data_IF_193368929785
#
_entry.id   IF_193368929785
#
_cell.length_a   1.000
_cell.length_b   1.000
_cell.length_c   1.000
_cell.angle_alpha   90.00
_cell.angle_beta   90.00
_cell.angle_gamma   90.00
#
_symmetry.space_group_name_H-M   'P 1'
#
loop_
_entity.id
_entity.type
_entity.pdbx_description
1 polymer ?
#
# COMPACT_ATOMS: atom_id res chain seq x y z
N UNK A 1 17.28 42.51 8.64
CA UNK A 1 16.12 41.77 9.46
C UNK A 1 14.97 42.35 10.17
N UNK A 2 13.72 41.91 9.87
CA UNK A 2 12.43 42.22 10.64
C UNK A 2 11.70 41.56 10.39
N UNK A 3 11.44 40.03 10.01
CA UNK A 3 10.94 39.24 9.50
C UNK A 3 10.46 38.09 10.25
N UNK A 4 10.84 38.02 11.52
CA UNK A 4 11.10 37.04 12.35
C UNK A 4 10.04 37.00 13.73
N UNK A 5 9.76 38.22 14.04
CA UNK A 5 8.76 38.51 15.31
C UNK A 5 7.06 37.92 15.22
N UNK A 6 7.10 38.25 13.37
CA UNK A 6 5.24 38.20 13.06
C UNK A 6 5.20 36.41 13.41
N UNK A 7 5.54 35.70 13.46
CA UNK A 7 5.66 33.90 13.34
C UNK A 7 5.28 33.61 14.22
N UNK A 8 6.21 33.98 15.35
CA UNK A 8 5.63 33.49 16.89
C UNK A 8 4.79 33.84 17.58
N UNK A 9 4.12 34.86 17.25
CA UNK A 9 2.79 35.51 17.89
C UNK A 9 1.41 34.37 17.40
N UNK A 10 1.41 33.97 16.60
CA UNK A 10 0.64 32.79 16.04
C UNK A 10 0.43 31.50 16.22
N UNK A 11 2.05 31.15 16.81
CA UNK A 11 1.40 29.60 17.65
C UNK A 11 1.65 29.49 18.74
N UNK A 12 1.58 30.83 19.66
CA UNK A 12 0.90 30.43 20.82
C UNK A 12 -0.33 30.55 21.17
N UNK A 13 -1.32 31.31 20.50
CA UNK A 13 -2.41 30.49 20.57
C UNK A 13 -3.45 29.31 19.95
N UNK A 14 -2.66 28.33 19.89
CA UNK A 14 -3.42 26.95 19.31
C UNK A 14 -3.50 25.74 20.22
N UNK A 15 -2.65 26.47 21.45
CA UNK A 15 -2.30 26.07 22.70
C UNK A 15 -3.59 26.05 24.40
N UNK A 16 -4.60 26.50 23.54
CA UNK A 16 -5.44 26.62 25.18
C UNK A 16 -7.14 26.97 24.58
N UNK A 17 -7.05 25.29 24.06
CA UNK A 17 -8.97 24.78 23.89
C UNK A 17 -8.92 24.47 25.23
N UNK A 18 -10.31 24.74 26.03
CA UNK A 18 -10.70 24.48 27.27
C UNK A 18 -12.01 23.15 26.64
N UNK A 19 -11.33 21.93 27.20
CA UNK A 19 -11.92 20.44 26.96
C UNK A 19 -13.18 20.33 27.86
N UNK A 20 -14.05 21.10 27.49
CA UNK A 20 -15.37 20.87 27.91
C UNK A 20 -16.90 21.05 26.93
N UNK A 21 -17.05 20.94 26.19
CA UNK A 21 -18.64 20.87 25.59
C UNK A 21 -18.81 19.51 24.64
N UNK A 22 -18.62 18.11 25.07
CA UNK A 22 -19.53 17.38 24.37
C UNK A 22 -20.41 16.71 25.34
N UNK A 23 -21.47 17.52 25.20
CA UNK A 23 -23.08 17.16 25.45
C UNK A 23 -23.66 18.48 24.83
N UNK A 24 -24.35 18.12 23.72
CA UNK A 24 -25.54 18.93 23.09
C UNK A 24 -25.70 18.70 21.28
N UNK A 25 -26.29 17.87 20.46
CA UNK A 25 -25.54 17.82 19.32
C UNK A 25 -26.09 19.56 18.62
N UNK A 26 -24.96 19.90 17.63
CA UNK A 26 -25.18 21.17 17.18
C UNK A 26 -24.79 21.09 16.13
N UNK A 27 -25.14 21.30 14.69
CA UNK A 27 -24.48 21.11 13.41
C UNK A 27 -23.31 21.64 13.24
N UNK A 28 -22.67 21.13 12.30
CA UNK A 28 -21.32 22.19 11.78
C UNK A 28 -21.37 23.54 11.67
N UNK A 29 -22.64 24.16 10.88
CA UNK A 29 -22.39 25.47 10.21
C UNK A 29 -22.91 26.61 11.06
N UNK A 30 -23.40 26.46 12.77
CA UNK A 30 -23.30 27.71 13.62
C UNK A 30 -21.36 27.92 14.17
N UNK A 31 -20.78 27.13 14.02
CA UNK A 31 -19.30 27.47 14.36
C UNK A 31 -18.75 28.49 13.23
N UNK A 32 -19.08 28.53 12.17
CA UNK A 32 -18.49 28.56 11.41
C UNK A 32 -18.91 30.90 10.67
N UNK A 33 -20.03 30.80 11.58
CA UNK A 33 -20.71 32.25 12.02
C UNK A 33 -19.83 32.87 12.85
N UNK A 34 -19.38 32.53 13.93
CA UNK A 34 -18.60 32.93 14.74
C UNK A 34 -17.52 33.55 14.74
N UNK A 35 -16.73 32.71 14.00
CA UNK A 35 -15.39 32.77 13.99
C UNK A 35 -15.14 34.25 12.81
N UNK A 36 -16.05 34.08 11.86
CA UNK A 36 -16.33 35.57 10.50
C UNK A 36 -16.76 36.72 11.41
N UNK A 37 -17.70 36.75 12.44
CA UNK A 37 -17.54 38.29 13.00
C UNK A 37 -16.37 38.14 13.81
N UNK A 38 -15.61 37.80 14.62
CA UNK A 38 -14.29 37.84 14.90
C UNK A 38 -13.56 38.58 14.15
N UNK A 39 -12.76 38.09 12.58
CA UNK A 39 -12.30 38.29 11.89
C UNK A 39 -12.66 39.70 11.28
N UNK A 40 -13.90 40.17 11.43
CA UNK A 40 -14.22 41.79 10.98
C UNK A 40 -14.00 42.28 11.78
N UNK A 41 -14.27 42.31 13.28
CA UNK A 41 -13.72 43.68 14.05
C UNK A 41 -12.74 43.91 14.56
N UNK A 42 -11.89 42.71 14.01
CA UNK A 42 -10.18 43.11 14.67
C UNK A 42 -9.21 44.31 13.32
N UNK A 43 -10.51 44.54 11.98
CA UNK A 43 -9.88 45.24 10.94
C UNK A 43 -9.84 46.75 10.95
N UNK A 44 -10.86 46.66 11.89
CA UNK A 44 -11.10 48.91 12.37
C UNK A 44 -9.95 49.36 13.28
N UNK A 45 -9.09 48.75 13.98
CA UNK A 45 -8.31 49.49 14.35
C UNK A 45 -6.92 49.75 14.39
N UNK A 46 -6.69 50.00 13.13
CA UNK A 46 -5.31 50.73 12.44
C UNK A 46 -5.11 51.99 12.23
N UNK A 47 -4.60 52.91 12.90
CA UNK A 47 -4.53 54.36 12.42
C UNK A 47 -3.74 54.43 10.96
N UNK A 48 -4.57 55.44 10.47
CA UNK A 48 -3.80 56.15 9.25
C UNK A 48 -2.58 56.65 9.92
N UNK A 49 -1.51 56.75 9.34
CA UNK A 49 -0.21 57.49 9.15
C UNK A 49 0.58 57.35 7.72
N UNK A 50 0.46 57.75 6.34
CA UNK A 50 1.56 57.77 6.04
C UNK A 50 1.37 58.61 4.72
N UNK A 51 2.08 59.44 4.64
CA UNK A 51 1.67 60.97 3.13
C UNK A 51 1.99 60.49 2.29
N UNK A 52 1.46 61.10 0.28
CA UNK A 52 2.02 60.97 -0.33
C UNK A 52 3.21 62.36 -0.62
N UNK A 53 3.87 62.33 -1.94
CA UNK A 53 4.15 63.63 -2.71
C UNK A 53 3.43 63.36 -3.83
N UNK A 54 3.04 64.54 -3.87
CA UNK A 54 2.31 65.55 -5.49
C UNK A 54 3.26 65.36 -6.22
N UNK A 55 3.19 64.77 -7.58
CA UNK A 55 4.36 65.68 -8.54
C UNK A 55 4.28 65.14 -9.62
N UNK A 56 3.20 65.37 -11.23
CA UNK A 56 3.09 65.83 -12.23
C UNK A 56 2.81 65.38 -13.17
N UNK A 57 1.65 64.90 -13.64
CA UNK A 57 1.01 64.43 -14.62
C UNK A 57 1.76 65.09 -15.80
N UNK A 58 2.17 64.66 -17.15
CA UNK A 58 2.18 64.78 -18.68
C UNK A 58 1.79 63.78 -19.49
N UNK A 59 0.65 63.46 -19.80
CA UNK A 59 0.08 63.01 -21.20
C UNK A 59 0.74 62.49 -22.42
N UNK A 60 0.83 61.39 -22.43
CA UNK A 60 1.26 61.19 -23.78
C UNK A 60 0.60 59.63 -24.36
N UNK A 61 -0.71 60.27 -24.90
CA UNK A 61 -1.06 58.33 -25.42
C UNK A 61 -0.39 58.80 -26.81
N UNK A 62 -0.02 56.88 -27.32
CA UNK A 62 0.16 56.54 -28.27
C UNK A 62 -0.01 55.16 -28.99
N UNK A 63 -1.06 55.63 -29.61
CA UNK A 63 -1.05 54.73 -30.25
C UNK A 63 -1.62 52.89 -29.75
N UNK A 64 -3.27 52.27 -30.03
CA UNK A 64 -3.54 51.23 -29.97
C UNK A 64 -2.94 50.70 -31.37
N UNK A 65 -2.79 49.46 -31.48
CA UNK A 65 -3.14 48.19 -32.54
C UNK A 65 -1.78 47.98 -33.50
N UNK A 66 -1.07 47.04 -32.98
CA UNK A 66 -0.67 45.36 -33.61
C UNK A 66 -0.81 44.03 -33.06
N UNK A 67 -1.70 43.37 -33.34
CA UNK A 67 -1.68 41.70 -33.52
C UNK A 67 -1.35 41.46 -32.03
N UNK A 68 -2.06 41.02 -31.32
CA UNK A 68 -2.63 39.60 -31.21
C UNK A 68 -1.91 38.76 -31.01
N UNK A 69 -1.25 38.55 -29.99
CA UNK A 69 -0.99 36.63 -29.59
C UNK A 69 -1.40 36.32 -28.16
N UNK A 70 -2.66 36.29 -27.87
CA UNK A 70 -2.98 36.07 -26.44
C UNK A 70 -3.06 34.39 -27.00
N UNK A 71 -2.24 33.50 -25.73
CA UNK A 71 -1.96 32.02 -25.58
C UNK A 71 -3.05 31.39 -25.14
N UNK A 72 -3.62 30.22 -26.10
CA UNK A 72 -4.58 29.68 -25.56
C UNK A 72 -5.13 29.65 -24.82
N UNK A 73 -5.68 29.67 -23.30
CA UNK A 73 -6.21 29.23 -22.79
C UNK A 73 -6.31 27.67 -22.66
N UNK A 74 -4.88 27.12 -22.00
CA UNK A 74 -5.01 25.72 -22.70
C UNK A 74 -2.98 25.14 -22.43
N UNK A 75 -2.66 25.56 -21.99
CA UNK A 75 -1.38 26.07 -21.73
C UNK A 75 -0.74 25.22 -20.30
N UNK A 76 -1.48 23.87 -20.02
CA UNK A 76 -0.98 23.26 -18.70
C UNK A 76 0.41 23.17 -18.51
N UNK A 77 1.00 24.01 -17.57
CA UNK A 77 2.11 23.65 -16.84
C UNK A 77 3.51 22.86 -17.37
N UNK A 78 4.53 23.14 -18.12
CA UNK A 78 5.25 22.01 -18.59
C UNK A 78 6.60 22.27 -17.23
N UNK A 79 6.01 21.80 -16.35
CA UNK A 79 6.96 21.69 -15.32
C UNK A 79 6.27 20.16 -15.19
N UNK A 80 6.80 19.48 -16.35
CA UNK A 80 7.06 18.14 -16.65
C UNK A 80 8.20 17.65 -15.09
N UNK A 81 6.98 17.31 -14.26
CA UNK A 81 8.03 15.92 -13.26
C UNK A 81 8.99 15.29 -13.84
N UNK A 82 10.01 15.70 -13.35
CA UNK A 82 11.33 14.68 -13.86
C UNK A 82 10.70 13.61 -13.69
N UNK A 83 10.04 13.21 -12.63
CA UNK A 83 9.69 11.90 -12.35
C UNK A 83 8.41 11.19 -12.95
N UNK A 84 7.93 11.95 -14.19
CA UNK A 84 7.41 10.83 -14.89
C UNK A 84 7.48 10.22 -16.21
N UNK A 85 9.02 10.30 -16.12
CA UNK A 85 9.76 10.35 -16.99
C UNK A 85 10.39 9.01 -16.67
N UNK A 86 10.01 8.03 -15.56
CA UNK A 86 10.82 6.72 -15.41
C UNK A 86 9.55 5.70 -15.35
N UNK A 87 8.25 6.23 -16.37
CA UNK A 87 6.92 5.09 -16.41
C UNK A 87 7.90 3.85 -17.30
N UNK A 88 8.69 2.84 -16.44
CA UNK A 88 9.24 1.88 -17.14
C UNK A 88 7.49 1.47 -17.81
N UNK A 89 7.14 1.67 -18.85
CA UNK A 89 5.89 1.48 -19.30
C UNK A 89 5.75 0.00 -19.20
N UNK A 90 4.85 -0.55 -18.64
CA UNK A 90 4.40 -2.40 -18.48
C UNK A 90 4.62 -2.34 -20.07
N UNK A 91 4.72 -3.71 -20.08
CA UNK A 91 5.23 -4.60 -21.14
C UNK A 91 3.24 -4.76 -21.71
N UNK A 92 2.67 -4.89 -22.67
CA UNK A 92 1.49 -5.34 -23.02
C UNK A 92 1.28 -6.43 -23.26
N UNK A 93 0.41 -7.78 -22.52
CA UNK A 93 0.41 -8.90 -21.73
C UNK A 93 -1.13 -9.45 -22.59
N UNK A 94 -1.69 -10.29 -23.10
CA UNK A 94 -3.00 -10.94 -23.04
C UNK A 94 -4.09 -11.14 -21.76
N UNK A 95 -5.07 -11.16 -21.90
CA UNK A 95 -5.70 -11.62 -20.90
C UNK A 95 -5.48 -12.89 -20.48
N UNK A 96 -5.35 -13.71 -21.68
CA UNK A 96 -4.84 -15.35 -21.23
C UNK A 96 -3.74 -15.35 -20.34
N UNK A 97 -2.75 -14.73 -20.11
CA UNK A 97 -1.42 -14.35 -19.73
C UNK A 97 -1.44 -14.09 -18.04
N UNK A 98 -2.96 -13.80 -17.72
CA UNK A 98 -3.00 -13.31 -16.21
C UNK A 98 -3.03 -14.31 -15.35
N UNK A 99 -1.80 -14.32 -14.30
CA UNK A 99 -1.58 -14.96 -13.12
C UNK A 99 -1.82 -14.43 -12.31
N UNK A 100 -1.71 -15.19 -11.12
CA UNK A 100 -2.14 -14.93 -9.76
C UNK A 100 -1.06 -14.07 -9.38
N UNK A 101 -0.44 -12.89 -8.23
CA UNK A 101 0.47 -12.07 -8.53
C UNK A 101 1.45 -11.24 -9.19
N UNK A 102 0.63 -11.10 -10.80
CA UNK A 102 0.68 -9.83 -11.86
C UNK A 102 0.49 -8.53 -11.30
N UNK A 103 0.59 -7.55 -11.03
CA UNK A 103 0.27 -5.94 -10.96
C UNK A 103 -0.15 -5.66 -12.62
N UNK A 104 -1.09 -4.66 -12.88
CA UNK A 104 -1.74 -4.62 -14.12
C UNK A 104 -1.98 -3.05 -13.77
N UNK A 105 -2.27 -2.05 -14.76
CA UNK A 105 -2.50 -0.95 -14.76
C UNK A 105 -3.59 -0.83 -15.47
N UNK A 106 -4.95 -0.11 -15.28
CA UNK A 106 -5.81 -0.18 -16.03
C UNK A 106 -6.56 1.27 -15.22
N UNK A 107 -7.22 1.83 -16.21
CA UNK A 107 -8.03 3.27 -16.15
C UNK A 107 -6.81 4.12 -14.86
N UNK A 108 -5.88 4.15 -15.53
CA UNK A 108 -4.65 5.33 -14.56
C UNK A 108 -4.19 4.66 -12.94
N UNK A 109 -4.98 3.73 -12.77
CA UNK A 109 -4.63 2.87 -11.19
C UNK A 109 -3.73 1.79 -11.89
N UNK A 110 -3.71 1.17 -10.43
CA UNK A 110 -2.43 0.09 -10.49
C UNK A 110 -3.41 -1.06 -9.24
N UNK A 111 -3.34 -2.03 -10.11
CA UNK A 111 -4.29 -3.17 -9.57
C UNK A 111 -3.18 -4.21 -9.07
N UNK A 112 -3.11 -5.34 -7.97
CA UNK A 112 -2.64 -6.45 -7.86
C UNK A 112 -3.51 -7.41 -8.55
N UNK A 113 -3.16 -8.55 -8.74
CA UNK A 113 -3.89 -9.62 -9.34
C UNK A 113 -4.05 -10.82 -7.96
N UNK A 114 -5.11 -10.83 -6.99
CA UNK A 114 -5.35 -11.59 -6.15
C UNK A 114 -5.42 -13.10 -6.80
N UNK A 115 -6.51 -13.11 -7.25
CA UNK A 115 -7.34 -14.43 -8.18
C UNK A 115 -7.31 -13.98 -9.34
N UNK A 116 -7.25 -14.89 -10.21
CA UNK A 116 -7.70 -15.01 -11.43
C UNK A 116 -8.27 -16.63 -11.71
N UNK A 117 -9.24 -16.61 -12.65
CA UNK A 117 -10.62 -17.91 -12.99
C UNK A 117 -10.61 -17.73 -14.48
N UNK A 118 -9.90 -18.54 -15.24
CA UNK A 118 -10.56 -19.12 -16.47
C UNK A 118 -11.52 -20.09 -17.00
N UNK A 119 -12.63 -19.56 -17.32
CA UNK A 119 -13.86 -20.25 -17.87
C UNK A 119 -14.08 -20.00 -19.13
N UNK A 120 -14.22 -21.31 -19.75
CA UNK A 120 -14.23 -21.49 -20.91
C UNK A 120 -15.57 -22.07 -20.90
N UNK A 121 -16.73 -20.27 -21.56
CA UNK A 121 -17.85 -21.53 -21.83
C UNK A 121 -18.20 -22.22 -22.91
N UNK A 122 -18.86 -23.34 -23.42
CA UNK A 122 -18.69 -24.46 -24.23
C UNK A 122 -18.82 -23.78 -25.82
N UNK A 123 -19.56 -23.20 -26.21
CA UNK A 123 -19.72 -22.39 -27.36
C UNK A 123 -19.39 -20.82 -27.73
N UNK A 124 -18.58 -20.18 -25.99
CA UNK A 124 -18.75 -18.94 -26.35
C UNK A 124 -17.00 -18.95 -26.11
N UNK A 125 -16.41 -17.13 -25.99
CA UNK A 125 -15.46 -16.97 -26.46
C UNK A 125 -15.11 -17.52 -24.73
N UNK A 126 -13.32 -17.86 -24.76
CA UNK A 126 -13.09 -17.88 -23.24
C UNK A 126 -12.94 -16.52 -22.64
N UNK A 127 -13.28 -16.12 -21.21
CA UNK A 127 -12.98 -15.17 -20.48
C UNK A 127 -12.38 -15.34 -19.31
N UNK A 128 -11.67 -14.62 -18.58
CA UNK A 128 -11.40 -14.83 -16.99
C UNK A 128 -11.62 -14.03 -16.60
N UNK A 129 -12.20 -14.36 -15.23
CA UNK A 129 -12.76 -13.13 -13.92
C UNK A 129 -11.24 -13.18 -12.96
N UNK A 130 -11.18 -12.09 -12.91
CA UNK A 130 -10.08 -11.33 -11.89
C UNK A 130 -10.69 -10.92 -10.90
N UNK A 131 -9.94 -10.93 -10.19
CA UNK A 131 -10.14 -10.37 -8.42
C UNK A 131 -8.63 -9.65 -8.25
N UNK A 132 -8.70 -8.33 -8.37
CA UNK A 132 -8.07 -7.11 -8.24
C UNK A 132 -7.89 -6.37 -6.94
N UNK A 133 -6.86 -6.21 -6.73
CA UNK A 133 -6.75 -4.87 -5.47
C UNK A 133 -6.29 -3.82 -5.51
N UNK A 134 -6.92 -2.73 -5.68
CA UNK A 134 -6.42 -1.70 -6.00
C UNK A 134 -5.25 -1.39 -4.71
N UNK A 135 -3.82 -0.68 -5.67
CA UNK A 135 -2.59 -0.45 -4.43
C UNK A 135 -3.06 0.61 -3.43
N UNK A 136 -3.53 1.76 -3.89
CA UNK A 136 -3.17 3.20 -3.56
C UNK A 136 -4.44 2.79 -2.21
N UNK A 137 -5.57 2.32 -2.74
CA UNK A 137 -7.08 2.54 -1.80
C UNK A 137 -7.25 0.84 -0.97
N UNK A 138 -6.33 -0.23 -1.94
CA UNK A 138 -6.22 -1.16 -0.97
C UNK A 138 -7.76 -2.24 -1.31
N UNK A 139 -8.99 -1.42 -2.03
CA UNK A 139 -10.34 -2.14 -2.92
C UNK A 139 -9.88 -3.16 -3.24
N UNK A 140 -10.74 -4.07 -3.44
CA UNK A 140 -10.73 -5.62 -3.90
C UNK A 140 -12.05 -5.26 -5.11
N UNK A 141 -11.74 -5.47 -5.85
CA UNK A 141 -12.33 -5.49 -7.56
C UNK A 141 -12.76 -6.16 -8.74
N UNK A 142 -13.72 -7.07 -8.27
CA UNK A 142 -13.69 -7.99 -9.69
C UNK A 142 -14.00 -7.61 -11.01
N UNK A 143 -12.95 -7.89 -12.05
CA UNK A 143 -13.52 -7.28 -13.10
C UNK A 143 -13.28 -8.98 -14.20
N UNK A 144 -13.78 -8.33 -15.26
CA UNK A 144 -14.01 -9.83 -16.54
C UNK A 144 -13.16 -9.46 -17.53
N UNK A 145 -12.47 -10.36 -18.25
CA UNK A 145 -11.85 -9.89 -19.24
C UNK A 145 -11.77 -10.66 -20.76
N UNK A 146 -11.70 -9.96 -21.49
CA UNK A 146 -11.53 -11.49 -22.74
C UNK A 146 -10.26 -12.02 -23.30
N UNK A 147 -10.16 -12.92 -23.40
CA UNK A 147 -8.59 -13.32 -23.86
C UNK A 147 -7.47 -12.81 -24.40
N UNK A 148 -8.37 -12.28 -25.61
CA UNK A 148 -7.57 -11.37 -26.47
C UNK A 148 -7.31 -9.45 -26.12
N UNK A 149 -7.94 -9.45 -24.58
CA UNK A 149 -7.68 -7.97 -24.21
C UNK A 149 -6.31 -8.07 -24.01
N UNK A 150 -6.23 -6.42 -23.94
CA UNK A 150 -4.25 -6.55 -24.25
C UNK A 150 -3.62 -5.30 -23.07
N UNK A 151 -3.59 -5.96 -22.01
CA UNK A 151 -3.63 -5.14 -20.91
C UNK A 151 -2.38 -4.89 -20.22
N UNK A 152 -2.19 -4.23 -19.37
CA UNK A 152 -0.67 -3.44 -19.67
C UNK A 152 -0.24 -3.73 -17.88
N UNK A 153 0.65 -4.64 -18.28
CA UNK A 153 1.68 -5.52 -16.93
C UNK A 153 2.51 -4.00 -16.73
N UNK A 154 2.86 -4.09 -15.21
CA UNK A 154 3.81 -3.38 -14.91
C UNK A 154 4.91 -4.14 -14.46
N UNK A 155 5.86 -3.93 -14.45
CA UNK A 155 6.79 -4.42 -13.77
C UNK A 155 7.29 -4.18 -12.47
N UNK A 156 7.14 -5.28 -11.32
CA UNK A 156 7.35 -5.32 -10.03
C UNK A 156 8.86 -5.24 -9.93
N UNK A 157 9.68 -4.64 -8.65
CA UNK A 157 10.99 -5.43 -8.54
C UNK A 157 10.82 -6.47 -7.23
N UNK A 158 11.57 -7.46 -7.16
CA UNK A 158 11.33 -8.52 -6.04
C UNK A 158 12.80 -8.35 -5.62
N UNK A 159 13.08 -7.84 -4.36
CA UNK A 159 14.14 -8.50 -3.71
C UNK A 159 14.02 -9.22 -2.39
N UNK A 160 14.89 -9.34 -2.31
CA UNK A 160 15.36 -10.44 -0.61
C UNK A 160 15.30 -10.06 0.66
N UNK A 161 15.31 -10.36 1.83
CA UNK A 161 15.48 -9.48 2.77
C UNK A 161 15.51 -10.98 3.48
N UNK A 162 16.02 -10.89 5.17
CA UNK A 162 16.49 -11.48 6.26
C UNK A 162 14.94 -10.61 7.40
N UNK A 163 14.51 -11.84 7.67
CA UNK A 163 13.54 -11.25 8.68
C UNK A 163 14.38 -11.42 9.90
N UNK A 164 14.07 -10.40 10.89
CA UNK A 164 14.76 -9.81 11.82
C UNK A 164 13.75 -10.53 13.65
N UNK A 165 12.96 -9.80 13.07
CA UNK A 165 11.72 -10.02 14.39
C UNK A 165 10.07 -9.40 13.99
N UNK A 166 9.20 -9.75 14.86
CA UNK A 166 8.07 -8.31 14.62
C UNK A 166 7.82 -8.34 16.18
N UNK A 167 7.25 -6.94 16.07
CA UNK A 167 6.48 -5.93 16.72
C UNK A 167 5.22 -5.90 16.69
N UNK A 168 4.35 -6.35 17.85
CA UNK A 168 2.64 -6.41 17.07
C UNK A 168 2.83 -6.76 15.99
N UNK A 169 1.69 -5.58 15.01
CA UNK A 169 1.51 -5.78 13.45
C UNK A 169 2.42 -5.56 12.88
N UNK A 170 3.59 -5.32 13.21
CA UNK A 170 4.70 -4.71 12.10
C UNK A 170 5.82 -5.89 12.04
N UNK A 171 6.23 -6.22 10.81
CA UNK A 171 7.70 -7.09 10.73
C UNK A 171 8.90 -6.27 10.23
N UNK A 172 10.14 -6.79 11.11
CA UNK A 172 11.25 -5.96 10.81
C UNK A 172 11.86 -7.03 10.06
N UNK A 173 12.53 -6.38 8.84
CA UNK A 173 13.03 -6.58 7.44
C UNK A 173 14.43 -6.38 7.31
N UNK A 174 15.84 -6.86 7.24
CA UNK A 174 16.82 -6.64 6.62
C UNK A 174 17.45 -6.38 5.31
N UNK A 175 17.91 -5.45 4.68
CA UNK A 175 18.22 -6.01 3.09
C UNK A 175 19.75 -6.95 3.14
N UNK A 176 19.98 -7.74 2.77
CA UNK A 176 21.42 -8.41 2.65
C UNK A 176 22.86 -7.61 2.34
N UNK A 177 22.17 -6.68 1.11
CA UNK A 177 23.38 -6.09 0.68
C UNK A 177 23.62 -4.65 1.22
N UNK A 178 22.39 -3.98 1.75
CA UNK A 178 23.00 -2.74 2.18
C UNK A 178 22.75 -2.27 3.89
N UNK A 179 21.84 -3.57 4.22
CA UNK A 179 21.98 -3.27 5.80
C UNK A 179 20.94 -2.62 6.23
N UNK A 180 20.16 -2.47 5.40
CA UNK A 180 18.87 -1.46 5.21
C UNK A 180 17.88 -1.96 5.98
N UNK A 181 17.44 -1.61 6.93
CA UNK A 181 16.24 -1.91 8.12
C UNK A 181 14.78 -1.31 7.33
N UNK A 182 13.41 -2.02 6.88
CA UNK A 182 12.82 -1.92 6.63
C UNK A 182 11.16 -2.59 7.29
N UNK A 183 10.34 -1.50 7.71
CA UNK A 183 9.02 -2.06 8.65
C UNK A 183 8.22 -2.09 7.58
N UNK A 184 7.19 -3.37 7.86
CA UNK A 184 6.49 -4.30 6.84
C UNK A 184 5.08 -4.23 7.44
N UNK A 185 4.21 -4.24 7.48
CA UNK A 185 2.59 -4.45 7.66
C UNK A 185 2.75 -6.33 8.14
N UNK A 186 2.63 -6.77 8.99
CA UNK A 186 2.31 -7.96 8.71
C UNK A 186 1.27 -8.55 7.77
N UNK A 187 0.12 -7.66 8.29
CA UNK A 187 -0.81 -8.28 6.63
C UNK A 187 -0.53 -8.66 5.10
N UNK A 188 0.71 -8.04 4.71
CA UNK A 188 1.27 -8.30 3.40
C UNK A 188 2.02 -9.85 3.32
N UNK A 189 1.77 -10.33 4.30
CA UNK A 189 2.40 -11.89 4.64
C UNK A 189 0.87 -12.42 4.59
N UNK A 190 -0.33 -11.84 5.11
CA UNK A 190 -1.24 -12.75 5.28
C UNK A 190 -0.80 -14.43 5.95
N UNK A 191 -1.69 -15.37 5.54
CA UNK A 191 -1.39 -16.83 6.59
C UNK A 191 0.00 -17.01 6.65
N UNK A 192 1.28 -16.76 5.53
CA UNK A 192 2.39 -17.13 5.64
C UNK A 192 3.27 -16.50 6.88
N UNK A 193 2.37 -15.17 7.38
CA UNK A 193 3.34 -14.81 8.76
C UNK A 193 3.29 -15.68 9.91
N UNK A 194 2.39 -16.67 9.74
CA UNK A 194 2.66 -17.99 11.12
C UNK A 194 4.07 -18.44 10.56
N UNK A 195 4.52 -18.53 9.56
CA UNK A 195 5.84 -19.49 9.54
C UNK A 195 7.15 -18.97 9.27
N UNK A 196 6.93 -17.18 9.95
CA UNK A 196 7.82 -16.40 10.02
C UNK A 196 9.05 -16.81 11.49
N UNK A 197 10.47 -16.97 10.80
CA UNK A 197 11.82 -17.26 11.88
C UNK A 197 12.70 -16.37 12.00
N UNK A 198 13.53 -16.22 12.60
CA UNK A 198 14.42 -15.65 12.90
C UNK A 198 15.19 -16.05 11.80
N UNK A 199 16.15 -14.85 11.23
CA UNK A 199 17.05 -15.07 10.30
C UNK A 199 16.95 -15.70 8.86
N UNK A 200 15.41 -15.70 8.37
CA UNK A 200 14.60 -16.57 7.32
C UNK A 200 14.54 -15.47 6.54
N UNK A 201 15.62 -15.96 4.93
CA UNK A 201 14.74 -15.26 3.77
C UNK A 201 13.69 -14.91 3.20
N UNK A 202 13.61 -13.87 3.47
CA UNK A 202 11.65 -13.87 2.28
C UNK A 202 11.97 -12.54 1.61
N UNK A 203 11.10 -12.75 0.81
CA UNK A 203 10.93 -11.89 -0.69
C UNK A 203 9.75 -11.14 -0.80
N UNK A 204 10.34 -9.70 -0.84
CA UNK A 204 9.31 -8.93 -0.97
C UNK A 204 8.95 -7.91 -2.48
N UNK A 205 8.05 -7.71 -2.55
CA UNK A 205 8.13 -6.89 -4.17
C UNK A 205 7.56 -5.66 -4.08
N UNK A 206 8.46 -4.96 -4.39
CA UNK A 206 8.00 -3.55 -4.76
C UNK A 206 7.41 -2.99 -5.86
N UNK A 207 7.02 -2.12 -5.56
CA UNK A 207 6.31 -1.06 -6.90
C UNK A 207 6.53 0.54 -6.47
N UNK A 208 7.35 1.49 -6.79
CA UNK A 208 7.63 2.51 -7.11
C UNK A 208 8.01 2.86 -5.23
N UNK A 209 8.89 2.21 -4.78
CA UNK A 209 9.46 2.43 -3.57
C UNK A 209 8.57 1.67 -2.48
N UNK A 210 7.00 1.09 -2.69
CA UNK A 210 6.27 0.60 -2.11
C UNK A 210 6.44 -1.03 -2.14
N UNK A 211 6.20 -1.05 -0.75
CA UNK A 211 5.66 -3.25 -0.55
C UNK A 211 4.34 -3.51 -0.88
N UNK A 212 4.37 -4.21 -2.06
CA UNK A 212 2.48 -4.72 -2.19
C UNK A 212 2.40 -6.01 -1.91
N UNK A 213 3.69 -6.78 -1.74
CA UNK A 213 3.32 -8.62 -1.23
C UNK A 213 4.78 -8.85 -0.63
N UNK A 214 4.63 -9.60 0.15
CA UNK A 214 5.14 -10.51 0.53
C UNK A 214 5.04 -11.84 0.79
N UNK A 215 6.45 -12.42 0.08
CA UNK A 215 6.22 -13.47 0.02
C UNK A 215 7.41 -14.66 1.30
N UNK A 216 6.89 -15.94 1.58
CA UNK A 216 7.53 -16.26 2.22
C UNK A 216 8.42 -17.62 1.51
N UNK A 217 9.27 -18.37 2.07
CA UNK A 217 9.89 -19.59 0.84
C UNK A 217 8.81 -20.50 0.79
N UNK A 218 8.77 -21.60 0.10
CA UNK A 218 7.69 -22.47 -0.11
C UNK A 218 8.08 -23.36 1.05
N UNK A 219 9.19 -23.58 1.30
CA UNK A 219 9.68 -25.00 2.29
C UNK A 219 10.20 -24.42 3.38
N UNK A 220 9.71 -24.45 5.12
CA UNK A 220 10.01 -24.14 6.10
C UNK A 220 10.17 -25.22 7.26
N UNK A 221 11.18 -25.58 7.51
CA UNK A 221 11.66 -25.81 8.73
C UNK A 221 10.69 -26.07 9.92
N UNK A 222 10.07 -26.52 10.63
CA UNK A 222 9.23 -26.44 11.81
C UNK A 222 9.79 -27.68 12.57
N UNK A 223 9.76 -27.18 13.88
CA UNK A 223 9.90 -28.68 14.90
C UNK A 223 8.24 -28.80 15.58
N UNK A 224 8.33 -29.88 15.72
CA UNK A 224 6.74 -30.75 16.40
C UNK A 224 7.28 -30.36 17.94
N UNK A 225 6.19 -30.16 18.53
CA UNK A 225 5.56 -29.52 20.12
C UNK A 225 5.31 -30.78 20.41
N UNK A 226 4.28 -31.15 20.03
CA UNK A 226 3.26 -32.34 20.39
C UNK A 226 2.75 -33.09 19.14
N UNK A 227 2.70 -34.28 19.47
CA UNK A 227 2.24 -35.56 18.93
C UNK A 227 1.39 -36.22 19.05
N UNK A 228 -0.19 -36.42 18.78
CA UNK A 228 -1.15 -37.21 19.25
C UNK A 228 -0.85 -39.01 19.04
N UNK A 229 -0.42 -39.37 20.19
CA UNK A 229 -0.56 -40.93 20.38
C UNK A 229 -0.87 -41.54 19.33
N UNK A 230 -0.15 -42.57 18.72
CA UNK A 230 -0.28 -43.38 17.77
C UNK A 230 -1.15 -44.75 18.15
N UNK A 231 -2.05 -44.61 17.43
CA UNK A 231 -3.19 -45.90 17.89
C UNK A 231 -2.78 -47.25 17.21
N UNK A 232 -2.02 -48.42 17.81
CA UNK A 232 -1.51 -49.40 16.99
C UNK A 232 -2.28 -50.48 16.48
N UNK A 233 -4.16 -49.52 16.38
CA UNK A 233 -4.86 -50.84 15.82
C UNK A 233 -5.34 -50.99 14.36
N UNK A 234 -4.96 -50.06 13.42
CA UNK A 234 -6.12 -50.31 12.23
C UNK A 234 -4.49 -50.51 11.14
N UNK A 235 -4.42 -51.52 10.49
CA UNK A 235 -3.57 -51.74 9.34
C UNK A 235 -4.52 -51.49 8.28
N UNK A 236 -4.50 -50.69 7.39
CA UNK A 236 -4.62 -50.67 5.68
C UNK A 236 -4.37 -49.40 5.00
N UNK A 237 -5.00 -48.32 5.54
CA UNK A 237 -5.01 -47.23 5.11
C UNK A 237 -3.81 -46.29 5.44
N UNK A 238 -3.40 -45.33 4.83
CA UNK A 238 -2.84 -44.18 5.17
C UNK A 238 -3.08 -43.50 6.58
N UNK A 239 -2.72 -43.50 7.26
CA UNK A 239 -3.01 -42.97 8.56
C UNK A 239 -2.48 -41.54 9.25
N UNK A 240 -2.72 -40.23 8.90
CA UNK A 240 -2.47 -38.93 9.17
C UNK A 240 -2.84 -38.70 10.89
N UNK A 241 -2.04 -38.42 11.62
CA UNK A 241 -1.97 -37.53 12.69
C UNK A 241 -2.17 -35.89 12.84
N UNK A 242 -2.62 -35.26 13.76
CA UNK A 242 -2.38 -34.27 14.06
C UNK A 242 -1.25 -34.12 15.09
N UNK A 243 -0.70 -32.89 14.82
CA UNK A 243 0.57 -32.56 15.23
C UNK A 243 0.97 -30.85 15.36
N UNK A 244 1.09 -30.49 16.84
CA UNK A 244 1.38 -29.17 16.61
C UNK A 244 2.74 -28.74 16.64
N UNK A 245 3.31 -27.36 16.01
CA UNK A 245 4.18 -27.07 15.58
C UNK A 245 5.11 -26.44 16.96
N UNK A 246 6.13 -25.41 16.81
CA UNK A 246 6.86 -24.43 17.55
C UNK A 246 6.15 -23.12 16.97
N UNK A 247 5.06 -23.14 15.89
CA UNK A 247 4.66 -21.62 15.64
C UNK A 247 2.70 -21.88 16.04
N UNK A 248 2.85 -22.39 16.69
CA UNK A 248 1.11 -23.44 17.01
C UNK A 248 0.28 -23.72 15.93
N UNK A 249 1.01 -23.68 14.51
CA UNK A 249 -0.06 -24.21 13.67
C UNK A 249 -0.28 -26.25 14.01
N UNK A 250 -1.49 -26.52 13.82
CA UNK A 250 -1.46 -27.98 13.37
C UNK A 250 -1.58 -28.32 12.09
N UNK A 251 -0.74 -28.92 12.00
CA UNK A 251 -0.56 -29.60 10.09
C UNK A 251 -1.28 -31.57 11.03
N UNK A 252 -1.20 -31.89 9.38
CA UNK A 252 -1.30 -33.34 9.10
C UNK A 252 0.08 -33.98 8.78
N UNK A 253 0.37 -34.63 9.78
CA UNK A 253 1.87 -35.58 9.92
C UNK A 253 1.87 -37.23 9.66
N UNK A 254 2.68 -37.71 8.90
CA UNK A 254 2.70 -39.50 9.33
C UNK A 254 2.36 -39.80 10.85
N UNK A 255 2.29 -41.33 10.95
CA UNK A 255 2.17 -41.54 12.34
C UNK A 255 3.65 -41.75 12.60
N UNK A 256 4.72 -42.28 11.81
CA UNK A 256 5.98 -42.21 12.54
C UNK A 256 6.90 -40.52 12.76
N UNK A 257 6.09 -39.39 13.29
CA UNK A 257 6.60 -38.25 13.44
C UNK A 257 6.42 -38.10 14.80
N UNK A 258 7.64 -38.03 15.65
CA UNK A 258 7.57 -37.87 17.42
C UNK A 258 7.84 -36.65 17.61
N UNK A 259 7.04 -36.13 18.84
CA UNK A 259 7.54 -34.92 19.18
C UNK A 259 9.26 -34.62 19.98
N UNK A 260 9.22 -32.96 18.91
CA UNK A 260 11.34 -32.76 19.04
C UNK A 260 11.73 -33.07 17.85
N UNK A 261 10.84 -33.82 16.87
CA UNK A 261 11.58 -33.54 15.24
C UNK A 261 11.31 -32.75 14.70
N UNK A 262 12.30 -32.18 13.66
CA UNK A 262 12.02 -31.22 12.88
C UNK A 262 11.48 -31.79 11.42
N UNK A 263 10.40 -31.32 11.09
CA UNK A 263 9.64 -31.53 9.71
C UNK A 263 9.84 -29.94 8.64
N UNK A 264 10.04 -30.51 7.18
CA UNK A 264 9.54 -29.59 6.24
C UNK A 264 8.15 -29.45 5.79
N UNK A 265 7.88 -28.01 6.05
CA UNK A 265 6.34 -28.12 5.07
C UNK A 265 5.84 -27.19 4.82
N UNK A 266 4.99 -27.19 3.73
CA UNK A 266 4.89 -26.32 2.50
C UNK A 266 3.73 -25.38 3.15
N UNK A 267 4.48 -24.02 2.70
CA UNK A 267 3.96 -23.14 3.23
C UNK A 267 2.32 -22.57 2.31
N UNK A 268 2.12 -23.18 1.29
CA UNK A 268 0.87 -22.74 0.65
C UNK A 268 0.15 -23.86 0.88
N UNK A 269 0.36 -24.49 0.99
CA UNK A 269 -1.48 -25.80 1.72
C UNK A 269 -0.96 -26.51 3.05
N UNK A 270 -0.14 -26.01 4.10
CA UNK A 270 0.17 -26.55 5.18
C UNK A 270 0.27 -27.76 5.18
N UNK A 271 0.90 -28.44 4.24
CA UNK A 271 1.32 -29.84 3.89
C UNK A 271 2.74 -30.34 4.27
N UNK A 272 2.77 -31.38 4.70
CA UNK A 272 3.90 -32.24 5.54
C UNK A 272 4.68 -32.71 4.22
N UNK A 273 5.75 -32.23 3.91
CA UNK A 273 6.82 -32.71 2.81
C UNK A 273 7.69 -33.92 3.33
N UNK A 274 8.75 -33.36 4.01
CA UNK A 274 9.69 -34.75 4.25
C UNK A 274 10.45 -34.43 5.91
N UNK A 275 10.80 -35.31 6.32
CA UNK A 275 11.74 -35.04 7.57
C UNK A 275 13.13 -34.59 7.48
N UNK A 276 13.27 -33.59 8.41
CA UNK A 276 14.27 -32.49 7.56
C UNK A 276 15.50 -33.61 8.35
#
# INVERSE_FOLDING_TARGET
MLGFAHIVAISTAIRFLPRREAARGATPTFAMQILCRKLLEASRSLPLFYAAPRGRAHAIATLAAASRWAPPAGAGSLAAAPWAATQRRGAKMLGSDVKLGNVIQRRGRIYQVIKAQHSHQGRGGATIQVELRDVDTGNKITERFRTDEALERVFVEEKSFTYLYQEGDTVMLMEPETFEQIEVSKDLFGKAAAYLKDEMKVNLQYFDGRPMSATVPPRVTCTVVEAQPNTKGLTAQPQYKRVVLDNGLTVLAPPFIEAGEKIVISTVDDSYMTRA
#
